data_IF_459212703778
#
_entry.id   IF_459212703778
#
_cell.length_a   1.000
_cell.length_b   1.000
_cell.length_c   1.000
_cell.angle_alpha   90.00
_cell.angle_beta   90.00
_cell.angle_gamma   90.00
#
_symmetry.space_group_name_H-M   'P 1'
#
loop_
_entity.id
_entity.type
_entity.pdbx_description
1 polymer ?
#
# COMPACT_ATOMS: atom_id res chain seq x y z
N UNK A 1 9.85 24.37 -36.95
CA UNK A 1 10.58 23.38 -36.40
C UNK A 1 12.20 23.68 -36.98
N UNK A 2 12.93 23.90 -36.73
CA UNK A 2 14.05 23.70 -37.52
C UNK A 2 14.43 22.64 -38.65
N UNK A 3 13.97 21.63 -38.14
CA UNK A 3 13.56 20.70 -39.85
C UNK A 3 12.61 20.67 -40.55
N UNK A 4 11.86 21.81 -40.88
CA UNK A 4 10.90 22.37 -41.88
C UNK A 4 12.02 23.91 -42.24
N UNK A 5 12.96 24.53 -41.68
CA UNK A 5 13.56 25.56 -42.45
C UNK A 5 14.88 25.02 -42.87
N UNK A 6 15.45 23.41 -42.12
CA UNK A 6 16.56 23.01 -42.94
C UNK A 6 15.90 22.38 -44.36
N UNK A 7 14.49 21.95 -44.69
CA UNK A 7 14.01 21.10 -45.84
C UNK A 7 14.24 21.97 -46.97
N UNK A 8 13.31 23.67 -46.50
CA UNK A 8 13.75 25.07 -47.57
C UNK A 8 14.61 25.30 -47.60
N UNK A 9 15.99 25.43 -46.24
CA UNK A 9 16.96 26.69 -46.92
C UNK A 9 18.37 25.80 -46.98
N UNK A 10 18.39 24.67 -46.96
CA UNK A 10 19.61 24.36 -46.78
C UNK A 10 20.92 24.46 -46.28
N UNK A 11 20.75 25.24 -45.18
CA UNK A 11 21.87 25.84 -44.81
C UNK A 11 22.38 25.19 -43.81
N UNK A 12 23.66 24.69 -44.16
CA UNK A 12 24.82 23.77 -43.34
C UNK A 12 24.84 23.75 -41.42
N UNK A 13 24.11 25.00 -41.31
CA UNK A 13 24.18 25.40 -39.98
C UNK A 13 23.02 25.21 -39.04
N UNK A 14 21.87 24.69 -39.94
CA UNK A 14 20.42 24.30 -39.57
C UNK A 14 20.72 23.03 -39.20
N UNK A 15 21.68 22.12 -40.80
CA UNK A 15 21.69 20.65 -40.19
C UNK A 15 22.59 20.31 -38.98
N UNK A 16 23.93 21.07 -38.75
CA UNK A 16 24.67 20.42 -37.78
C UNK A 16 23.91 21.00 -36.57
N UNK A 17 23.30 21.53 -36.39
CA UNK A 17 22.22 22.24 -34.95
C UNK A 17 20.88 21.00 -34.90
N UNK A 18 20.68 20.63 -36.19
CA UNK A 18 19.83 19.54 -35.84
C UNK A 18 20.39 17.75 -35.55
N UNK A 19 21.93 17.56 -36.27
CA UNK A 19 22.18 16.16 -35.88
C UNK A 19 22.60 16.41 -34.64
N UNK A 20 22.91 17.68 -33.78
CA UNK A 20 23.28 17.55 -32.47
C UNK A 20 22.36 17.93 -31.30
N UNK A 21 21.02 18.36 -31.84
CA UNK A 21 20.10 17.43 -30.96
C UNK A 21 19.70 16.28 -31.00
N UNK A 22 19.44 15.56 -32.40
CA UNK A 22 18.96 14.05 -32.57
C UNK A 22 20.34 13.47 -31.89
N UNK A 23 21.52 13.50 -31.64
CA UNK A 23 22.54 12.75 -31.02
C UNK A 23 22.37 12.79 -29.41
N UNK A 24 21.88 14.62 -29.00
CA UNK A 24 21.41 14.42 -27.58
C UNK A 24 20.42 13.49 -27.19
N UNK A 25 19.23 13.63 -27.95
CA UNK A 25 18.21 12.68 -27.92
C UNK A 25 18.51 11.34 -27.88
N UNK A 26 19.31 11.10 -28.48
CA UNK A 26 19.89 9.33 -28.50
C UNK A 26 20.48 9.36 -27.51
N UNK A 27 21.25 9.79 -27.04
CA UNK A 27 22.41 10.09 -26.21
C UNK A 27 21.40 9.85 -24.36
N UNK A 28 20.23 10.51 -24.24
CA UNK A 28 19.87 10.57 -23.66
C UNK A 28 18.49 9.38 -23.18
N UNK A 29 18.12 8.49 -25.05
CA UNK A 29 17.51 7.46 -24.64
C UNK A 29 17.22 6.55 -23.87
N UNK A 30 18.56 5.58 -23.07
CA UNK A 30 18.50 5.09 -22.12
C UNK A 30 18.48 5.58 -20.77
N UNK A 31 18.27 6.25 -20.65
CA UNK A 31 17.55 7.10 -19.39
C UNK A 31 16.28 6.92 -19.43
N UNK A 32 15.24 6.78 -20.37
CA UNK A 32 14.09 6.28 -20.51
C UNK A 32 13.57 5.25 -20.26
N UNK A 33 15.13 4.16 -20.75
CA UNK A 33 14.28 2.95 -20.41
C UNK A 33 13.85 2.43 -19.27
N UNK A 34 14.31 3.30 -18.08
CA UNK A 34 13.97 2.97 -16.46
C UNK A 34 12.43 3.42 -16.42
N UNK A 35 11.62 4.26 -17.11
CA UNK A 35 10.55 4.60 -17.08
C UNK A 35 9.24 2.85 -17.79
N UNK A 36 9.80 2.02 -18.50
CA UNK A 36 9.64 1.14 -18.85
C UNK A 36 9.46 0.18 -17.35
N UNK A 37 10.01 -0.05 -16.34
CA UNK A 37 10.33 -1.05 -15.41
C UNK A 37 9.18 -0.43 -14.24
N UNK A 38 8.22 0.68 -14.56
CA UNK A 38 6.97 1.31 -13.73
C UNK A 38 5.99 0.41 -14.38
N UNK A 39 5.67 -0.16 -15.39
CA UNK A 39 4.95 -1.04 -15.90
C UNK A 39 5.40 -2.25 -15.27
N UNK A 40 6.24 -3.01 -14.94
CA UNK A 40 6.17 -4.12 -13.98
C UNK A 40 6.13 -3.76 -12.48
N UNK A 41 6.17 -2.72 -12.06
CA UNK A 41 5.49 -2.39 -11.30
C UNK A 41 4.09 -2.44 -10.96
N UNK A 42 3.50 -1.78 -11.88
CA UNK A 42 2.06 -1.65 -12.27
C UNK A 42 1.34 -2.79 -12.24
N UNK A 43 2.09 -3.85 -13.41
CA UNK A 43 1.85 -5.26 -13.22
C UNK A 43 2.06 -6.26 -12.54
N UNK A 44 2.73 -5.54 -10.74
CA UNK A 44 2.85 -6.94 -9.76
C UNK A 44 4.38 -7.47 -10.26
N UNK A 45 4.85 -6.89 -11.37
CA UNK A 45 6.19 -8.19 -11.24
C UNK A 45 7.46 -8.09 -10.47
N UNK A 46 7.49 -8.58 -9.30
CA UNK A 46 8.04 -8.08 -8.00
C UNK A 46 7.57 -9.03 -7.20
N UNK A 47 9.01 -9.44 -6.66
CA UNK A 47 8.48 -10.52 -5.17
C UNK A 47 9.33 -9.75 -3.85
N UNK A 48 7.94 -9.98 -2.85
CA UNK A 48 7.94 -9.46 -1.44
C UNK A 48 9.56 -10.08 -1.04
N UNK A 49 10.36 -9.72 -0.86
CA UNK A 49 11.28 -10.31 0.05
C UNK A 49 11.25 -10.76 1.33
N UNK A 50 10.81 -9.28 2.08
CA UNK A 50 11.19 -8.85 3.69
C UNK A 50 10.20 -8.33 4.38
N UNK A 51 9.40 -8.11 5.17
CA UNK A 51 8.12 -7.45 5.94
C UNK A 51 8.66 -6.90 7.20
N UNK A 52 9.52 -5.47 7.53
CA UNK A 52 9.73 -5.38 8.74
C UNK A 52 9.19 -3.87 9.59
N UNK A 53 8.56 -4.38 10.88
CA UNK A 53 8.25 -3.64 11.59
C UNK A 53 8.92 -2.90 12.46
N UNK A 54 9.18 -1.87 12.50
CA UNK A 54 10.40 -1.33 13.65
C UNK A 54 9.49 -0.06 14.55
N UNK A 55 9.08 -0.47 16.17
CA UNK A 55 9.10 0.01 16.74
C UNK A 55 9.63 1.08 17.39
N UNK A 56 10.71 1.19 17.54
CA UNK A 56 10.87 2.86 17.90
C UNK A 56 10.82 4.37 16.58
N UNK A 57 10.57 3.63 15.45
CA UNK A 57 10.59 4.95 14.51
C UNK A 57 9.26 4.65 14.16
N UNK A 58 8.40 3.83 14.85
CA UNK A 58 6.05 3.66 14.16
C UNK A 58 6.51 3.36 12.68
N UNK A 59 7.34 2.37 12.41
CA UNK A 59 7.23 2.31 10.80
C UNK A 59 7.40 1.01 10.29
N UNK A 60 6.52 0.80 9.08
CA UNK A 60 6.50 -0.25 8.78
C UNK A 60 7.56 -0.33 7.27
N UNK A 61 8.30 -1.24 6.89
CA UNK A 61 8.80 -1.30 5.32
C UNK A 61 8.69 -2.82 4.91
N UNK A 62 8.57 -2.49 3.93
CA UNK A 62 8.37 -3.69 2.64
C UNK A 62 10.05 -4.03 1.64
N UNK A 63 10.30 -5.12 1.61
CA UNK A 63 11.29 -5.29 0.61
C UNK A 63 10.92 -5.87 -0.41
N UNK A 64 10.90 -4.92 -2.11
CA UNK A 64 10.72 -5.75 -2.87
C UNK A 64 11.82 -6.52 -3.61
N UNK A 65 12.11 -7.32 -4.71
CA UNK A 65 12.97 -7.56 -5.29
C UNK A 65 12.65 -7.64 -7.20
N UNK A 66 13.32 -6.82 -7.90
CA UNK A 66 12.70 -6.75 -8.69
C UNK A 66 13.99 -7.02 -9.81
N UNK A 67 13.62 -7.04 -11.07
CA UNK A 67 14.90 -7.55 -12.45
C UNK A 67 15.08 -6.12 -13.20
N UNK A 68 14.01 -5.31 -13.16
CA UNK A 68 14.32 -3.77 -14.02
C UNK A 68 14.34 -2.96 -12.78
N UNK A 69 15.99 -2.05 -12.99
CA UNK A 69 15.94 -0.49 -12.53
C UNK A 69 14.21 0.71 -12.32
N UNK A 70 14.27 0.81 -11.42
CA UNK A 70 13.58 1.91 -11.20
C UNK A 70 13.57 3.20 -11.82
N UNK A 71 12.94 4.45 -12.30
CA UNK A 71 13.51 5.31 -12.60
C UNK A 71 14.57 6.40 -11.37
N UNK A 72 15.17 6.88 -11.92
CA UNK A 72 16.10 7.99 -10.30
C UNK A 72 14.44 9.01 -10.14
N UNK A 73 13.57 9.49 -10.61
CA UNK A 73 12.89 10.39 -9.79
C UNK A 73 11.83 9.10 -9.16
N UNK A 74 11.52 8.02 -8.44
CA UNK A 74 11.39 7.29 -7.99
C UNK A 74 11.98 7.02 -6.87
N UNK A 75 13.15 7.53 -6.80
CA UNK A 75 13.96 7.81 -5.37
C UNK A 75 13.81 8.77 -5.03
N UNK A 76 12.94 9.73 -5.27
CA UNK A 76 12.42 11.40 -4.94
C UNK A 76 11.11 10.91 -3.78
N UNK A 77 10.88 11.46 -2.80
CA UNK A 77 10.40 10.75 -1.80
C UNK A 77 8.65 10.41 -1.58
N UNK A 78 7.94 10.36 -2.69
CA UNK A 78 6.19 10.29 -2.35
C UNK A 78 5.94 9.80 -3.87
N UNK A 79 6.65 8.43 -4.28
CA UNK A 79 5.12 7.64 -5.10
C UNK A 79 4.67 6.73 -4.25
N UNK A 80 3.65 6.77 -4.71
CA UNK A 80 2.05 6.60 -3.95
C UNK A 80 2.00 6.91 -2.46
N UNK A 81 1.37 5.65 -1.82
CA UNK A 81 1.25 6.22 -0.44
C UNK A 81 2.63 5.61 0.61
N UNK A 82 3.39 5.70 -0.14
CA UNK A 82 5.25 5.14 0.13
C UNK A 82 6.30 6.20 -0.20
N UNK A 83 7.08 5.84 0.95
CA UNK A 83 8.29 6.58 0.32
C UNK A 83 9.71 5.40 0.31
N UNK A 84 10.15 6.18 -0.84
CA UNK A 84 11.33 4.84 -1.28
C UNK A 84 12.67 5.45 -0.26
N UNK A 85 13.28 4.09 0.57
CA UNK A 85 14.41 4.39 1.34
C UNK A 85 15.74 4.11 0.73
N UNK A 86 15.75 3.03 -0.08
CA UNK A 86 17.23 2.59 -0.34
C UNK A 86 16.91 1.47 -1.67
N UNK A 87 17.74 1.39 -2.28
CA UNK A 87 17.76 0.33 -3.65
C UNK A 87 19.48 -0.67 -3.74
N UNK A 88 19.67 -1.25 -3.68
CA UNK A 88 21.09 -2.14 -3.90
C UNK A 88 21.09 -3.59 -5.14
N UNK A 89 21.32 -3.01 -5.58
CA UNK A 89 21.95 -4.04 -7.15
C UNK A 89 22.59 -5.00 -5.90
N UNK A 90 22.25 -6.74 -7.19
CA UNK A 90 22.57 -7.70 -6.31
C UNK A 90 22.88 -8.85 -7.82
N UNK A 91 23.33 -10.20 -7.85
CA UNK A 91 23.63 -10.98 -8.66
C UNK A 91 22.81 -12.22 -8.24
N UNK A 92 21.85 -12.31 -9.05
CA UNK A 92 21.31 -13.75 -8.42
C UNK A 92 21.95 -15.13 -9.69
N UNK A 93 22.27 -15.61 -8.61
CA UNK A 93 23.38 -16.67 -8.88
C UNK A 93 22.68 -17.44 -10.11
N UNK A 94 21.26 -17.78 -9.52
CA UNK A 94 20.45 -18.73 -10.32
C UNK A 94 20.16 -18.40 -11.87
N UNK A 95 19.78 -16.94 -11.96
CA UNK A 95 19.09 -16.42 -13.62
C UNK A 95 20.06 -16.36 -14.21
N UNK A 96 21.75 -15.54 -13.37
CA UNK A 96 22.43 -14.95 -13.96
C UNK A 96 22.45 -13.32 -14.44
N UNK A 97 21.23 -12.71 -13.77
CA UNK A 97 20.15 -11.70 -14.30
C UNK A 97 21.31 -10.30 -12.74
N UNK A 98 21.26 -9.30 -12.90
CA UNK A 98 21.28 -8.15 -12.18
C UNK A 98 19.88 -8.25 -12.07
N UNK A 99 19.64 -7.99 -10.21
CA UNK A 99 18.16 -7.26 -9.60
C UNK A 99 18.58 -6.59 -8.83
N UNK A 100 17.36 -5.71 -8.13
CA UNK A 100 17.34 -4.50 -7.69
C UNK A 100 16.52 -4.96 -6.09
N UNK A 101 17.15 -5.13 -4.82
CA UNK A 101 16.13 -5.27 -3.81
C UNK A 101 15.91 -3.86 -3.33
N UNK A 102 14.46 -3.04 -3.50
CA UNK A 102 13.98 -1.57 -2.90
C UNK A 102 13.75 -1.90 -1.28
N UNK A 103 13.90 -1.33 -0.11
CA UNK A 103 13.40 -1.17 0.64
C UNK A 103 12.58 -0.03 0.61
N UNK A 104 10.82 0.30 1.00
CA UNK A 104 10.15 0.92 0.92
C UNK A 104 9.12 1.06 2.27
N UNK A 105 9.31 2.60 2.90
CA UNK A 105 8.81 2.83 3.93
C UNK A 105 6.83 2.80 3.88
N UNK A 106 6.18 2.18 3.89
CA UNK A 106 4.52 2.14 3.02
C UNK A 106 3.32 2.02 4.37
N UNK A 107 3.48 2.36 5.68
CA UNK A 107 3.27 2.89 6.89
C UNK A 107 3.82 3.42 8.27
N UNK A 108 2.42 3.88 8.92
CA UNK A 108 3.18 4.38 10.31
C UNK A 108 1.96 2.85 10.98
N UNK A 109 2.97 2.25 12.07
CA UNK A 109 2.37 1.13 13.05
C UNK A 109 2.46 2.39 14.06
N UNK A 110 0.96 1.90 15.19
CA UNK A 110 0.83 2.41 16.39
C UNK A 110 0.22 1.58 17.22
N UNK A 111 0.27 1.44 18.42
CA UNK A 111 -0.13 0.87 19.26
C UNK A 111 -1.18 1.74 19.73
N UNK A 112 -2.81 1.54 19.82
CA UNK A 112 -3.17 2.61 20.37
C UNK A 112 -5.21 1.87 20.62
N UNK A 113 -5.77 2.20 21.15
CA UNK A 113 -7.46 1.60 21.18
C UNK A 113 -8.12 2.22 19.95
N UNK A 114 -8.58 1.22 19.15
CA UNK A 114 -9.42 1.84 17.86
C UNK A 114 -10.80 1.46 18.26
N UNK A 115 -11.79 1.63 17.41
CA UNK A 115 -13.10 1.30 17.60
C UNK A 115 -13.19 0.32 16.07
N UNK A 116 -14.26 -1.05 16.57
CA UNK A 116 -14.30 -1.65 15.25
C UNK A 116 -16.13 -1.87 15.35
N UNK A 117 -16.76 -1.10 13.95
CA UNK A 117 -18.09 -1.02 13.85
C UNK A 117 -18.65 -1.93 13.16
N UNK A 118 -19.80 -2.68 13.88
CA UNK A 118 -20.64 -3.80 13.52
C UNK A 118 -21.32 -3.26 12.31
N UNK A 119 -21.67 -3.93 10.85
CA UNK A 119 -22.42 -3.90 9.91
C UNK A 119 -23.68 -3.96 9.86
N UNK A 120 -23.79 -4.97 11.07
CA UNK A 120 -25.56 -5.59 11.57
C UNK A 120 -25.86 -4.78 12.81
N UNK A 121 -25.86 -3.18 13.07
CA UNK A 121 -25.77 -2.88 14.00
C UNK A 121 -27.28 -3.35 14.80
N UNK A 122 -28.14 -3.51 13.83
CA UNK A 122 -29.98 -3.90 14.34
C UNK A 122 -30.19 -5.69 15.35
N UNK A 123 -28.94 -6.04 14.93
CA UNK A 123 -28.86 -7.31 16.02
C UNK A 123 -28.12 -7.36 17.02
N UNK A 124 -27.86 -5.61 17.75
CA UNK A 124 -27.08 -5.30 18.96
C UNK A 124 -27.57 -4.61 19.80
N UNK A 125 -26.98 -4.95 20.33
CA UNK A 125 -27.26 -3.48 21.71
C UNK A 125 -25.95 -2.76 21.99
N UNK A 126 -26.10 -1.62 22.74
CA UNK A 126 -25.27 -0.69 23.14
C UNK A 126 -25.50 -0.59 24.83
N UNK A 127 -23.94 -0.92 25.22
CA UNK A 127 -23.92 -1.09 26.91
C UNK A 127 -23.65 0.43 27.36
N UNK A 128 -23.90 1.39 27.79
CA UNK A 128 -23.51 2.76 28.31
C UNK A 128 -22.32 2.57 29.13
N UNK A 129 -22.37 1.89 29.83
CA UNK A 129 -21.37 1.77 31.02
C UNK A 129 -20.22 1.42 30.45
N UNK A 130 -20.22 0.11 29.98
CA UNK A 130 -19.19 -0.66 29.15
C UNK A 130 -18.19 -0.21 27.76
N UNK A 131 -19.45 0.98 27.43
CA UNK A 131 -19.19 1.45 26.01
C UNK A 131 -18.69 0.68 25.30
N UNK A 132 -19.47 -0.07 24.53
CA UNK A 132 -19.32 -1.35 23.66
C UNK A 132 -20.77 -2.07 23.38
N UNK A 133 -20.79 -2.50 21.99
CA UNK A 133 -22.16 -3.41 21.88
C UNK A 133 -21.91 -4.66 21.72
N UNK A 134 -23.02 -5.56 22.01
CA UNK A 134 -23.39 -6.69 22.17
C UNK A 134 -24.12 -7.09 21.42
N UNK A 135 -23.82 -8.65 20.91
CA UNK A 135 -25.12 -8.90 20.12
C UNK A 135 -25.83 -9.26 21.17
N UNK A 136 -27.31 -9.52 20.71
CA UNK A 136 -28.82 -9.87 20.91
C UNK A 136 -28.78 -10.94 21.71
N UNK A 137 -28.14 -12.21 21.45
CA UNK A 137 -27.81 -13.35 22.02
C UNK A 137 -27.42 -13.10 23.76
N UNK A 138 -26.27 -12.51 23.37
CA UNK A 138 -25.06 -12.40 24.63
C UNK A 138 -26.20 -11.47 25.79
N UNK A 139 -27.19 -10.42 25.51
CA UNK A 139 -27.82 -9.39 25.98
C UNK A 139 -28.84 -10.19 26.35
N UNK A 140 -29.00 -11.36 26.87
CA UNK A 140 -30.47 -11.73 27.59
C UNK A 140 -30.22 -12.28 29.14
N UNK A 141 -28.66 -11.64 29.33
CA UNK A 141 -28.11 -11.73 30.61
C UNK A 141 -27.99 -10.32 31.11
N UNK A 142 -28.59 -9.27 30.81
CA UNK A 142 -28.25 -7.83 31.15
C UNK A 142 -29.14 -7.46 31.24
N UNK A 143 -29.58 -6.09 32.52
CA UNK A 143 -30.89 -5.27 32.88
C UNK A 143 -31.02 -4.68 31.75
N UNK A 144 -32.78 -4.56 31.48
CA UNK A 144 -32.78 -3.73 30.31
C UNK A 144 -32.83 -2.29 30.03
N UNK A 145 -32.08 -1.68 31.73
CA UNK A 145 -31.89 -0.65 32.32
C UNK A 145 -30.70 -0.30 31.76
N UNK A 146 -30.09 -1.37 31.56
CA UNK A 146 -28.58 -0.99 31.15
C UNK A 146 -28.23 -1.28 29.62
N UNK A 147 -28.64 -1.31 29.00
CA UNK A 147 -28.57 -1.78 27.61
C UNK A 147 -29.77 -0.47 26.72
N UNK A 148 -29.11 0.41 25.89
CA UNK A 148 -29.82 0.57 24.44
C UNK A 148 -29.92 -0.06 23.28
N UNK A 149 -30.74 0.01 22.30
CA UNK A 149 -30.78 -0.54 21.23
C UNK A 149 -29.47 0.07 20.51
N UNK A 150 -28.94 -0.83 19.70
CA UNK A 150 -27.71 -0.13 19.04
C UNK A 150 -27.79 0.88 18.01
N UNK A 151 -27.65 1.96 16.88
CA UNK A 151 -27.68 2.43 16.24
C UNK A 151 -26.25 2.49 15.32
N UNK A 152 -26.05 3.01 14.39
CA UNK A 152 -24.57 3.05 13.57
C UNK A 152 -23.66 3.73 14.16
N UNK A 153 -24.13 4.87 15.06
CA UNK A 153 -22.68 5.24 15.52
C UNK A 153 -22.35 4.71 16.69
N UNK A 154 -23.27 3.87 17.60
CA UNK A 154 -22.73 3.00 19.06
C UNK A 154 -22.35 1.65 19.24
N UNK A 155 -22.83 1.30 17.70
CA UNK A 155 -22.65 -0.31 17.31
C UNK A 155 -21.26 -0.41 16.95
N UNK A 156 -20.09 -0.71 18.01
CA UNK A 156 -18.47 -0.46 18.27
C UNK A 156 -18.21 -1.69 19.15
N UNK A 157 -16.99 -2.30 19.39
CA UNK A 157 -16.09 -2.79 20.40
C UNK A 157 -14.90 -2.24 20.16
N UNK A 158 -14.51 -1.69 21.36
CA UNK A 158 -12.89 -1.42 21.52
C UNK A 158 -11.75 -2.12 21.12
N UNK A 159 -11.14 -2.24 20.42
CA UNK A 159 -9.72 -3.07 20.51
C UNK A 159 -8.63 -2.41 20.83
N UNK A 160 -7.74 -2.55 21.79
CA UNK A 160 -6.13 -2.17 22.22
C UNK A 160 -5.29 -3.29 21.42
N UNK A 161 -4.56 -2.91 20.10
CA UNK A 161 -3.81 -3.58 19.53
C UNK A 161 -2.85 -2.53 18.77
N UNK A 162 -1.62 -3.17 18.04
CA UNK A 162 -0.61 -2.71 17.30
C UNK A 162 -1.47 -2.81 15.62
N UNK A 163 -1.61 -1.27 15.29
CA UNK A 163 -1.92 -1.39 14.09
C UNK A 163 -1.85 -0.56 12.68
N UNK A 164 -2.01 -0.67 12.00
CA UNK A 164 -1.65 0.37 10.59
C UNK A 164 -2.55 0.96 10.05
N UNK A 165 -2.02 2.32 9.70
CA UNK A 165 -2.70 3.11 8.69
C UNK A 165 -3.11 2.64 7.46
N UNK A 166 -4.31 2.79 7.46
CA UNK A 166 -5.05 2.40 5.87
C UNK A 166 -4.56 4.18 4.76
N UNK A 167 -4.82 3.72 3.48
CA UNK A 167 -4.94 4.84 2.84
C UNK A 167 -6.58 5.60 2.84
N UNK A 168 -6.66 6.91 2.47
CA UNK A 168 -8.53 7.34 2.14
C UNK A 168 -9.31 6.51 1.52
N UNK A 169 -9.20 5.77 0.37
CA UNK A 169 -9.72 4.66 -0.22
C UNK A 169 -9.13 3.11 0.30
N UNK A 170 -10.24 2.64 1.10
CA UNK A 170 -9.95 1.03 1.48
C UNK A 170 -10.09 0.43 0.12
N UNK A 171 -9.34 0.02 -0.36
CA UNK A 171 -9.30 -1.33 -1.08
C UNK A 171 -9.41 -2.38 -0.71
N UNK A 172 -10.31 -3.12 0.12
CA UNK A 172 -9.97 -4.50 0.83
C UNK A 172 -11.09 -5.38 0.10
N UNK A 173 -10.43 -6.25 -0.85
CA UNK A 173 -11.15 -7.49 -1.05
C UNK A 173 -11.47 -7.83 0.13
N UNK A 174 -12.87 -8.15 0.16
CA UNK A 174 -14.04 -8.94 1.41
C UNK A 174 -13.41 -9.84 1.91
N UNK A 175 -12.55 -10.94 1.34
CA UNK A 175 -12.48 -12.42 1.71
C UNK A 175 -10.55 -12.85 1.20
N UNK A 176 -10.10 -13.04 2.13
CA UNK A 176 -8.97 -13.79 1.49
C UNK A 176 -8.69 -15.33 1.97
N UNK A 177 -8.26 -15.93 1.65
CA UNK A 177 -7.93 -17.55 1.97
C UNK A 177 -7.06 -17.38 3.43
N UNK A 178 -7.51 -18.20 4.46
CA UNK A 178 -6.66 -18.45 5.52
C UNK A 178 -5.30 -19.48 5.01
N UNK A 179 -4.41 -20.06 6.21
CA UNK A 179 -3.77 -20.85 5.81
C UNK A 179 -4.41 -22.05 5.60
N UNK A 180 -5.89 -22.65 6.03
CA UNK A 180 -6.83 -23.73 5.75
C UNK A 180 -7.37 -22.91 3.94
N UNK A 181 -7.00 -22.99 3.17
CA UNK A 181 -7.51 -22.72 1.67
C UNK A 181 -8.91 -23.15 1.54
N UNK A 182 -9.93 -23.13 2.68
CA UNK A 182 -11.24 -23.55 2.36
C UNK A 182 -11.80 -22.34 3.43
N UNK A 183 -11.46 -21.69 3.93
CA UNK A 183 -11.98 -20.43 4.70
C UNK A 183 -11.56 -18.92 4.41
N UNK A 184 -12.86 -18.19 4.25
CA UNK A 184 -12.78 -16.92 4.15
C UNK A 184 -12.97 -15.66 4.95
N UNK A 185 -11.89 -15.08 5.63
CA UNK A 185 -11.91 -14.13 6.26
C UNK A 185 -12.30 -13.18 5.67
N UNK A 186 -13.01 -11.83 6.09
CA UNK A 186 -13.50 -10.64 5.69
C UNK A 186 -12.27 -9.58 7.05
N UNK A 187 -11.46 -8.91 6.15
CA UNK A 187 -10.18 -8.07 7.04
C UNK A 187 -11.34 -7.17 8.05
N UNK A 188 -10.84 -6.60 9.03
CA UNK A 188 -11.99 -6.07 9.68
C UNK A 188 -11.05 -4.51 10.47
N UNK A 189 -11.63 -3.67 9.54
CA UNK A 189 -11.59 -2.38 9.60
C UNK A 189 -11.93 -1.59 11.05
N UNK A 190 -10.74 -1.16 11.63
CA UNK A 190 -11.01 -0.27 12.66
C UNK A 190 -10.65 1.38 12.32
N UNK A 191 -11.23 2.10 13.22
CA UNK A 191 -11.72 3.48 13.07
C UNK A 191 -10.78 4.34 14.01
N UNK A 192 -10.02 5.11 14.19
CA UNK A 192 -10.03 6.02 15.12
C UNK A 192 -11.31 6.93 15.63
N UNK A 193 -10.91 8.24 16.41
CA UNK A 193 -12.48 9.35 16.52
C UNK A 193 -12.08 10.19 15.63
N UNK A 194 -11.10 10.81 14.21
CA UNK A 194 -11.33 11.04 13.17
C UNK A 194 -11.58 10.48 12.04
N UNK A 195 -11.93 9.41 12.13
CA UNK A 195 -12.77 8.25 10.91
C UNK A 195 -11.57 7.45 10.08
N UNK A 196 -10.37 7.75 10.77
CA UNK A 196 -9.51 7.26 9.65
C UNK A 196 -9.65 5.48 9.41
N UNK A 197 -8.99 5.12 8.76
CA UNK A 197 -8.73 3.41 8.71
C UNK A 197 -7.73 2.98 9.05
N UNK A 198 -7.88 1.83 9.66
CA UNK A 198 -6.65 0.64 9.97
C UNK A 198 -7.47 -0.31 10.20
N UNK A 199 -5.88 -1.63 9.73
CA UNK A 199 -5.90 -2.71 10.07
C UNK A 199 -5.21 -3.04 11.35
N UNK A 200 -5.26 -4.27 11.33
CA UNK A 200 -4.61 -4.72 13.05
C UNK A 200 -3.03 -5.15 12.23
N UNK A 201 -2.10 -5.15 13.03
CA UNK A 201 -0.92 -5.51 11.81
C UNK A 201 -0.79 -6.82 11.83
N UNK A 202 -1.03 -7.19 13.02
CA UNK A 202 -1.11 -8.91 12.36
C UNK A 202 -1.79 -9.63 11.03
N UNK A 203 -2.95 -8.85 10.67
CA UNK A 203 -3.16 -9.28 9.17
C UNK A 203 -2.57 -9.26 8.39
N UNK A 204 -1.24 -8.61 8.28
CA UNK A 204 -0.05 -8.45 7.06
C UNK A 204 0.76 -9.98 7.40
N UNK A 205 0.39 -10.78 8.24
CA UNK A 205 1.05 -12.09 8.01
C UNK A 205 0.05 -13.03 7.53
N UNK A 206 -0.90 -12.74 6.52
CA UNK A 206 -1.39 -13.42 5.56
C UNK A 206 -0.69 -13.26 4.53
N UNK A 207 -0.53 -14.26 3.36
CA UNK A 207 0.54 -14.19 2.62
C UNK A 207 -0.32 -12.90 1.21
N UNK A 208 -1.81 -13.69 1.35
CA UNK A 208 -2.38 -13.08 0.16
C UNK A 208 -2.90 -11.82 0.32
N UNK A 209 -3.64 -11.48 1.61
CA UNK A 209 -3.87 -10.64 1.79
C UNK A 209 -2.20 -9.27 1.87
N UNK A 210 -1.37 -9.53 2.31
CA UNK A 210 -0.09 -8.51 2.39
C UNK A 210 0.49 -8.55 1.23
N UNK A 211 0.18 -9.48 -0.32
CA UNK A 211 0.48 -9.17 -1.80
C UNK A 211 -0.57 -8.45 -2.06
N UNK A 212 -2.16 -8.19 -1.41
CA UNK A 212 -2.75 -7.44 -2.49
C UNK A 212 -2.76 -6.14 -1.87
N UNK A 213 -2.81 -6.10 -0.14
CA UNK A 213 -2.35 -4.72 0.49
C UNK A 213 -1.01 -3.89 -0.16
N UNK A 214 0.17 -4.67 -0.71
CA UNK A 214 1.32 -3.80 -1.58
C UNK A 214 0.82 -3.58 -2.75
N UNK A 215 0.39 -4.72 -3.15
CA UNK A 215 -0.11 -3.93 -4.61
C UNK A 215 -1.35 -2.84 -4.88
N UNK A 216 -1.89 -2.79 -3.96
CA UNK A 216 -2.64 -1.44 -3.77
C UNK A 216 -1.95 -0.24 -3.27
N UNK A 217 -1.16 -0.67 -2.50
CA UNK A 217 -0.83 0.76 -2.17
C UNK A 217 0.44 1.02 -3.10
N UNK A 218 0.99 0.64 -3.74
CA UNK A 218 2.01 0.68 -5.07
C UNK A 218 0.93 0.83 -6.28
N UNK A 219 -0.13 1.13 -5.87
CA UNK A 219 -0.94 1.59 -7.45
C UNK A 219 -1.65 3.37 -6.73
#
# INVERSE_FOLDING_TARGET
SKYKEYLLNKKTENEEQLLLHNFEDIINLPTLTSICSLDDLYNNKYLITNLEFVETSDSAFVTLNMENLLPKFFNGNYYFHIKHISCEQFSDNKTKTDNYEYKLLFGKIKKCTLKFFYKDYKNYYYLPNEDMAIHKSMATFIDKDKKIKATKDNCYTKVTDTFISLPDKPFLQKKYTTDDDSIFEEIKIFKDDNNSSYIRLSELNKKDFLISFINYILK
#
